data_IF_259852286545
#
_entry.id   IF_259852286545
#
_cell.length_a   1.000
_cell.length_b   1.000
_cell.length_c   1.000
_cell.angle_alpha   90.00
_cell.angle_beta   90.00
_cell.angle_gamma   90.00
#
_symmetry.space_group_name_H-M   'P 1'
#
loop_
_entity.id
_entity.type
_entity.pdbx_description
1 polymer ?
#
# COMPACT_ATOMS: atom_id res chain seq x y z
N UNK A 1 5.97 2.59 -10.95
CA UNK A 1 6.48 3.98 -10.96
C UNK A 1 6.06 4.47 -9.36
N UNK A 2 5.08 4.51 -8.55
CA UNK A 2 4.85 4.91 -7.34
C UNK A 2 6.11 4.33 -5.87
N UNK A 3 6.45 3.07 -6.14
CA UNK A 3 7.41 2.30 -5.12
C UNK A 3 9.01 2.61 -5.79
N UNK A 4 8.90 3.08 -7.41
CA UNK A 4 10.07 3.10 -7.84
C UNK A 4 10.38 5.13 -7.58
N UNK A 5 9.67 5.84 -7.12
CA UNK A 5 9.58 7.12 -6.76
C UNK A 5 9.51 7.22 -5.52
N UNK A 6 9.49 6.29 -4.19
CA UNK A 6 9.70 6.31 -3.46
C UNK A 6 10.63 6.94 -2.76
N UNK A 7 10.66 7.97 -2.04
CA UNK A 7 11.58 9.00 -1.48
C UNK A 7 12.37 8.13 0.05
N UNK A 8 13.71 8.44 -0.04
CA UNK A 8 14.27 7.81 0.83
C UNK A 8 14.12 7.94 2.38
N UNK A 9 13.41 8.78 2.51
CA UNK A 9 13.14 9.38 3.82
C UNK A 9 11.17 9.51 3.82
N UNK A 10 10.91 9.49 5.17
CA UNK A 10 8.98 9.66 5.40
C UNK A 10 9.05 11.07 5.56
N UNK A 11 7.70 11.32 5.28
CA UNK A 11 7.11 12.23 5.58
C UNK A 11 7.66 13.81 4.65
N UNK A 12 8.57 13.68 3.06
CA UNK A 12 9.01 14.66 2.83
C UNK A 12 8.29 15.85 2.20
N UNK A 13 6.87 15.16 1.92
CA UNK A 13 5.68 15.72 1.40
C UNK A 13 5.65 15.74 -0.47
N UNK A 14 6.47 14.47 -0.66
CA UNK A 14 6.93 14.27 -2.06
C UNK A 14 5.21 13.82 -2.71
N UNK A 15 4.22 12.75 -1.68
CA UNK A 15 2.90 12.72 -2.26
C UNK A 15 2.21 13.55 -2.34
N UNK A 16 2.12 14.85 -3.46
CA UNK A 16 1.23 15.55 -3.60
C UNK A 16 0.15 15.54 -4.79
N UNK A 17 -0.25 16.22 -4.89
CA UNK A 17 -1.37 16.44 -6.52
C UNK A 17 -0.76 16.68 -7.58
N UNK A 18 0.24 17.14 -7.55
CA UNK A 18 1.00 17.64 -8.79
C UNK A 18 1.92 16.12 -9.17
N UNK A 19 2.84 15.84 -8.28
CA UNK A 19 3.70 14.23 -8.11
C UNK A 19 2.55 13.76 -8.79
N UNK A 20 1.78 13.35 -8.23
CA UNK A 20 0.56 11.88 -8.40
C UNK A 20 0.33 12.03 -9.55
N UNK A 21 -0.25 13.88 -10.16
CA UNK A 21 -0.30 13.62 -11.84
C UNK A 21 0.61 13.17 -12.72
N UNK A 22 1.48 14.13 -12.38
CA UNK A 22 3.21 13.73 -13.19
C UNK A 22 3.37 12.02 -13.47
N UNK A 23 3.24 11.06 -12.40
CA UNK A 23 3.28 9.97 -12.22
C UNK A 23 2.19 9.56 -12.99
N UNK A 24 1.04 9.62 -12.68
CA UNK A 24 -0.33 9.05 -13.87
C UNK A 24 -0.09 9.31 -15.05
N UNK A 25 0.91 10.17 -16.20
CA UNK A 25 1.16 10.57 -17.12
C UNK A 25 1.69 9.44 -17.37
N UNK A 26 2.98 9.45 -17.18
CA UNK A 26 3.98 8.29 -17.26
C UNK A 26 3.39 6.75 -17.53
N UNK A 27 2.37 6.61 -16.62
CA UNK A 27 1.64 5.50 -16.73
C UNK A 27 0.05 5.30 -17.29
N UNK A 28 0.04 6.89 -18.45
CA UNK A 28 -0.81 6.80 -19.13
C UNK A 28 -2.29 7.63 -18.59
N UNK A 29 -2.67 7.41 -17.32
CA UNK A 29 -3.38 7.66 -16.58
C UNK A 29 -3.41 9.53 -16.58
N UNK A 30 -4.09 9.93 -17.85
CA UNK A 30 -4.45 11.17 -17.98
C UNK A 30 -5.60 11.55 -18.57
N UNK A 31 -7.05 10.86 -18.57
CA UNK A 31 -8.20 11.63 -18.13
C UNK A 31 -8.34 12.40 -17.26
N UNK A 32 -9.79 13.57 -17.84
CA UNK A 32 -9.75 14.61 -16.86
C UNK A 32 -10.18 14.27 -15.78
N UNK A 33 -11.23 12.58 -15.90
CA UNK A 33 -12.04 12.20 -14.54
C UNK A 33 -10.63 11.88 -13.38
N UNK A 34 -9.59 11.25 -13.85
CA UNK A 34 -8.22 11.11 -13.21
C UNK A 34 -7.85 12.24 -12.55
N UNK A 35 -7.47 13.43 -13.58
CA UNK A 35 -6.76 14.75 -12.66
C UNK A 35 -7.99 15.61 -12.00
N UNK A 36 -9.13 15.28 -12.21
CA UNK A 36 -10.24 16.04 -11.04
C UNK A 36 -10.30 15.14 -9.90
N UNK A 37 -10.23 13.89 -9.60
CA UNK A 37 -10.26 12.50 -8.70
C UNK A 37 -8.76 13.07 -7.65
N UNK A 38 -7.52 13.09 -8.49
CA UNK A 38 -6.19 13.61 -7.70
C UNK A 38 -6.08 15.35 -7.13
N UNK A 39 -6.98 16.06 -8.05
CA UNK A 39 -7.19 17.97 -7.74
C UNK A 39 -8.09 17.70 -6.40
N UNK A 40 -9.43 17.12 -6.41
CA UNK A 40 -10.32 17.11 -5.22
C UNK A 40 -10.13 16.30 -4.11
N UNK A 41 -8.91 15.33 -4.28
CA UNK A 41 -8.42 14.64 -3.16
C UNK A 41 -9.70 13.49 -2.69
N UNK A 42 -10.11 12.96 -3.29
CA UNK A 42 -11.75 12.55 -3.74
C UNK A 42 -11.86 11.49 -2.56
N UNK A 43 -10.35 10.49 -2.66
CA UNK A 43 -10.30 9.58 -1.40
C UNK A 43 -9.39 9.62 -0.30
N UNK A 44 -9.65 11.54 0.20
CA UNK A 44 -8.73 11.39 1.21
C UNK A 44 -9.45 10.97 2.13
N UNK A 45 -10.37 10.94 2.93
CA UNK A 45 -11.32 10.70 3.89
C UNK A 45 -10.87 9.08 3.88
N UNK A 46 -10.73 8.39 2.56
CA UNK A 46 -11.07 6.64 2.36
C UNK A 46 -10.17 6.50 3.12
N UNK A 47 -9.03 6.87 2.58
CA UNK A 47 -7.88 6.83 3.18
C UNK A 47 -7.75 7.14 4.66
N UNK A 48 -7.74 7.77 5.04
CA UNK A 48 -7.69 8.59 6.44
C UNK A 48 -8.40 7.65 7.46
N UNK A 49 -10.05 6.93 6.93
CA UNK A 49 -10.28 6.04 7.81
C UNK A 49 -9.74 4.60 7.38
N UNK A 50 -9.04 4.31 6.25
CA UNK A 50 -7.75 2.66 6.31
C UNK A 50 -6.82 3.03 7.04
N UNK A 51 -6.39 4.27 7.18
CA UNK A 51 -5.20 4.45 8.90
C UNK A 51 -5.56 3.95 10.18
N UNK A 52 -6.87 4.54 10.37
CA UNK A 52 -7.51 4.61 11.13
C UNK A 52 -8.39 2.82 11.68
N UNK A 53 -8.43 2.59 10.65
CA UNK A 53 -9.16 0.88 10.97
C UNK A 53 -7.53 -0.03 11.07
N UNK A 54 -6.84 0.41 10.62
CA UNK A 54 -5.44 -0.36 10.40
C UNK A 54 -5.11 -0.53 12.17
N UNK A 55 -5.10 1.21 12.61
CA UNK A 55 -4.79 1.08 14.33
C UNK A 55 -5.33 0.59 15.31
N UNK A 56 -6.91 0.78 14.59
CA UNK A 56 -7.51 -0.27 15.98
C UNK A 56 -7.75 -1.46 15.30
N UNK A 57 -6.63 -2.31 14.13
CA UNK A 57 -6.68 -3.50 14.52
C UNK A 57 -5.37 -3.99 15.12
N UNK A 58 -4.64 -2.97 15.31
CA UNK A 58 -3.34 -3.10 15.81
C UNK A 58 -2.13 -2.94 15.05
N UNK A 59 -2.30 -3.01 14.00
CA UNK A 59 -1.37 -3.22 12.57
C UNK A 59 -0.55 -1.65 12.97
N UNK A 60 0.55 -1.77 13.58
CA UNK A 60 1.39 -0.36 14.50
C UNK A 60 2.96 -0.26 13.55
N UNK A 61 3.10 -0.99 12.31
CA UNK A 61 4.14 -1.30 11.80
C UNK A 61 4.24 -1.57 10.63
N UNK A 62 4.37 -1.05 9.30
CA UNK A 62 4.81 -1.67 8.02
C UNK A 62 5.94 -2.65 7.69
N UNK A 63 5.96 -3.42 6.58
CA UNK A 63 4.79 -4.05 6.26
C UNK A 63 4.31 -4.87 7.23
N UNK A 64 2.75 -4.99 7.34
CA UNK A 64 2.09 -6.38 8.06
C UNK A 64 1.36 -6.82 7.35
N UNK A 65 1.16 -8.20 6.76
CA UNK A 65 0.38 -9.24 6.27
C UNK A 65 0.03 -10.12 6.68
N UNK A 66 -1.24 -10.49 7.12
CA UNK A 66 -2.14 -11.71 7.48
C UNK A 66 -2.70 -12.55 6.15
N UNK A 67 -2.90 -13.88 6.59
CA UNK A 67 -3.40 -14.53 5.79
C UNK A 67 -4.66 -15.34 6.79
N UNK A 68 -5.89 -14.97 6.31
CA UNK A 68 -7.02 -15.76 6.59
C UNK A 68 -7.33 -14.88 8.56
N UNK A 69 -6.76 -14.05 8.92
CA UNK A 69 -6.32 -13.30 10.02
C UNK A 69 -5.37 -13.66 11.39
N UNK A 70 -4.37 -14.71 9.96
CA UNK A 70 -3.12 -14.76 10.71
C UNK A 70 -2.23 -13.84 10.13
N UNK A 71 -0.86 -13.59 11.02
CA UNK A 71 -0.20 -12.83 10.65
C UNK A 71 1.31 -13.18 10.29
N UNK A 72 2.01 -13.00 8.84
CA UNK A 72 3.21 -14.05 8.89
C UNK A 72 4.52 -12.91 9.34
N UNK A 73 5.21 -14.00 9.83
CA UNK A 73 6.50 -13.51 9.85
C UNK A 73 7.15 -12.76 9.08
N UNK A 74 7.54 -11.42 10.01
CA UNK A 74 8.20 -10.62 8.77
C UNK A 74 9.66 -10.21 8.47
N UNK A 75 10.42 -11.54 9.96
CA UNK A 75 11.43 -11.96 9.35
C UNK A 75 12.21 -12.86 8.56
N UNK A 76 11.25 -13.61 8.11
CA UNK A 76 11.40 -15.08 7.95
C UNK A 76 10.63 -15.37 6.29
N UNK A 77 9.14 -14.59 6.17
CA UNK A 77 8.41 -15.11 5.23
C UNK A 77 8.04 -14.13 4.48
N UNK A 78 8.49 -12.73 4.29
CA UNK A 78 8.13 -11.87 3.46
C UNK A 78 9.00 -11.59 1.85
N UNK A 79 10.25 -11.93 1.91
CA UNK A 79 10.95 -12.04 0.83
C UNK A 79 11.46 -13.18 0.65
N UNK A 80 10.82 -14.70 1.14
CA UNK A 80 11.72 -15.72 0.57
C UNK A 80 10.27 -16.18 -0.19
N UNK A 81 10.09 -16.35 -1.48
CA UNK A 81 9.17 -16.86 -2.21
C UNK A 81 8.67 -18.33 -1.15
N UNK A 82 9.72 -19.82 -0.62
CA UNK A 82 9.46 -20.56 -0.55
C UNK A 82 8.58 -20.32 1.17
N UNK A 83 8.82 -19.89 1.67
CA UNK A 83 8.70 -19.84 2.89
C UNK A 83 7.15 -18.22 3.17
N UNK A 84 6.83 -17.65 2.01
CA UNK A 84 5.65 -17.18 1.82
C UNK A 84 4.79 -18.21 1.80
N UNK A 85 5.44 -18.74 0.76
CA UNK A 85 4.56 -20.25 0.26
C UNK A 85 3.57 -21.13 1.14
N UNK A 86 4.82 -21.74 2.05
CA UNK A 86 4.61 -22.02 3.25
C UNK A 86 3.41 -21.51 3.99
N UNK A 87 3.90 -19.91 4.59
CA UNK A 87 2.81 -19.19 5.15
C UNK A 87 1.09 -19.51 4.79
N UNK A 88 1.10 -18.99 3.45
CA UNK A 88 0.15 -19.35 2.77
C UNK A 88 -1.01 -20.73 3.34
N UNK A 89 0.09 -21.43 2.92
CA UNK A 89 -0.72 -23.48 3.37
C UNK A 89 -1.11 -23.56 4.85
N UNK A 90 0.45 -22.62 5.66
CA UNK A 90 -0.01 -22.53 6.85
C UNK A 90 -1.63 -22.00 7.48
N UNK A 91 -1.66 -20.56 6.74
CA UNK A 91 -2.52 -20.45 6.68
C UNK A 91 -4.18 -20.29 6.22
N UNK A 92 -4.03 -21.63 5.91
CA UNK A 92 -5.39 -22.28 5.27
C UNK A 92 -5.53 -21.97 4.40
N UNK A 93 -4.35 -21.75 2.73
CA UNK A 93 -4.94 -21.78 1.44
C UNK A 93 -4.65 -22.74 1.04
N UNK A 94 -5.47 -23.42 0.10
CA UNK A 94 -5.12 -24.86 -0.58
C UNK A 94 -3.95 -24.36 -1.65
N UNK A 95 -2.95 -25.44 -1.67
CA UNK A 95 -1.88 -25.02 -3.09
C UNK A 95 -2.31 -25.11 -4.30
#
# INVERSE_FOLDING_TARGET
MLYQTQSAKENTGLWNANTLLELGKQVGATSEKFTSCVNKGTYAAWVSNVASDGAKKNVNSTPTVFINGVEIDRKTQYFDLAAFKAALVAGGLKE
#
